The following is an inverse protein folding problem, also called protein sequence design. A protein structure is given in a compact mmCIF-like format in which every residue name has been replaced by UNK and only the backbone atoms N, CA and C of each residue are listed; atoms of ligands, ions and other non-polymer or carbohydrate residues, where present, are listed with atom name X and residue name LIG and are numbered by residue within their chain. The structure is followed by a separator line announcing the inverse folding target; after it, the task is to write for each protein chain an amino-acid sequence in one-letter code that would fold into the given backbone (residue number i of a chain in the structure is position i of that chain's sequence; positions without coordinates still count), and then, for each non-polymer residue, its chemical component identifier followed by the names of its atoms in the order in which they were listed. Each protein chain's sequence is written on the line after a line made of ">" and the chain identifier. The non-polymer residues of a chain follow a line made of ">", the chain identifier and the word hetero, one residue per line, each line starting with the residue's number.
data_IF_684313696951
#
_entry.id   IF_684313696951
#
_cell.length_a   1.000
_cell.length_b   1.000
_cell.length_c   1.000
_cell.angle_alpha   90.00
_cell.angle_beta   90.00
_cell.angle_gamma   90.00
#
_symmetry.space_group_name_H-M   'P 1'
#
loop_
_entity.id
_entity.type
_entity.pdbx_description
1 polymer ?
#
# COMPACT_ATOMS: atom_id res chain seq x y z
N UNK A 1 32.76 -6.07 -11.65
CA UNK A 1 31.58 -6.37 -10.91
C UNK A 1 31.90 -7.55 -9.43
N UNK A 2 33.11 -7.69 -9.45
CA UNK A 2 34.14 -8.64 -8.80
C UNK A 2 34.07 -8.20 -6.80
N UNK A 3 33.77 -6.57 -7.27
CA UNK A 3 34.29 -5.95 -5.91
C UNK A 3 33.28 -5.69 -5.06
N UNK A 4 32.21 -5.92 -5.63
CA UNK A 4 30.69 -5.90 -4.40
C UNK A 4 30.21 -6.53 -3.54
N UNK A 5 30.92 -7.27 -3.53
CA UNK A 5 31.22 -8.70 -2.37
C UNK A 5 32.06 -8.74 -1.91
N UNK A 6 33.21 -8.38 -1.59
CA UNK A 6 34.04 -8.23 -0.67
C UNK A 6 33.82 -7.89 0.84
N UNK A 7 34.23 -9.26 1.57
CA UNK A 7 33.56 -8.70 3.17
C UNK A 7 33.92 -7.71 3.53
N UNK A 8 35.12 -6.46 3.15
CA UNK A 8 35.20 -5.18 3.58
C UNK A 8 33.87 -4.40 3.21
N UNK A 9 33.12 -4.77 2.12
CA UNK A 9 32.24 -3.64 1.72
C UNK A 9 30.85 -4.06 2.51
N UNK A 10 30.76 -4.75 3.39
CA UNK A 10 29.67 -5.23 4.04
C UNK A 10 28.56 -4.85 4.50
N UNK A 11 29.52 -3.55 5.89
CA UNK A 11 28.75 -2.78 6.18
C UNK A 11 28.33 -2.02 5.42
N UNK A 12 28.46 -1.22 4.60
CA UNK A 12 28.19 -0.04 3.19
C UNK A 12 27.02 -0.52 2.77
N UNK A 13 27.12 -2.06 2.06
CA UNK A 13 26.15 -2.91 1.67
C UNK A 13 24.98 -2.93 2.25
N UNK A 14 25.22 -2.97 3.89
CA UNK A 14 24.08 -2.78 4.89
C UNK A 14 23.31 -1.59 4.76
N UNK A 15 24.21 -0.59 5.27
CA UNK A 15 23.88 0.84 4.95
C UNK A 15 22.50 1.50 3.88
N UNK A 16 23.34 0.74 2.53
CA UNK A 16 22.76 0.87 1.39
C UNK A 16 21.25 0.22 1.44
N UNK A 17 21.34 -1.15 1.52
CA UNK A 17 19.87 -1.73 1.79
C UNK A 17 18.79 -1.48 2.66
N UNK A 18 19.34 -0.66 4.10
CA UNK A 18 18.33 -0.23 4.97
C UNK A 18 17.96 1.15 4.42
N UNK A 19 18.61 1.76 3.69
CA UNK A 19 18.08 3.09 2.92
C UNK A 19 17.03 3.21 1.70
N UNK A 20 17.55 1.81 1.45
CA UNK A 20 16.29 1.69 -0.06
C UNK A 20 15.47 1.03 0.31
N UNK A 21 15.49 -0.01 1.59
CA UNK A 21 14.25 -0.79 1.75
C UNK A 21 12.71 0.16 1.83
N UNK A 22 12.54 1.02 2.57
CA UNK A 22 11.19 1.88 2.71
C UNK A 22 10.86 2.31 1.15
N UNK A 23 12.09 2.50 0.29
CA UNK A 23 11.22 2.83 -1.02
C UNK A 23 10.82 1.94 -1.76
N UNK A 24 11.49 0.43 -1.66
CA UNK A 24 11.01 -1.02 -2.22
C UNK A 24 9.37 -1.30 -1.73
N UNK A 25 9.42 -1.25 -0.37
CA UNK A 25 8.20 -1.74 0.39
C UNK A 25 7.06 -0.81 0.13
N UNK A 26 7.49 1.02 0.45
CA UNK A 26 6.26 1.46 -0.05
C UNK A 26 5.95 1.66 -1.38
N UNK A 27 6.84 0.95 -2.42
CA UNK A 27 6.33 0.98 -3.85
C UNK A 27 5.47 -0.56 -3.84
N UNK A 28 5.83 -1.51 -3.48
CA UNK A 28 4.92 -2.45 -3.21
C UNK A 28 3.20 -2.28 -2.26
N UNK A 29 3.35 -1.73 -1.61
CA UNK A 29 2.01 -0.95 -0.68
C UNK A 29 0.95 -0.26 -1.64
N UNK A 30 1.87 0.67 -2.54
CA UNK A 30 1.11 1.50 -3.61
C UNK A 30 0.77 0.74 -5.09
N UNK A 31 1.64 0.25 -5.39
CA UNK A 31 1.32 -1.05 -6.65
C UNK A 31 -0.30 -1.87 -6.02
N UNK A 32 -0.19 -2.36 -4.88
CA UNK A 32 -0.96 -3.11 -3.87
C UNK A 32 -2.05 -2.40 -4.46
N UNK A 33 -2.02 -1.00 -3.83
CA UNK A 33 -3.38 -0.46 -3.93
C UNK A 33 -4.03 -0.36 -4.81
N UNK A 34 -3.17 0.29 -5.96
CA UNK A 34 -3.52 0.48 -7.09
C UNK A 34 -4.40 -1.00 -8.05
N UNK A 35 -3.68 -2.02 -7.66
CA UNK A 35 -4.08 -3.22 -8.40
C UNK A 35 -5.84 -3.47 -7.21
N UNK A 36 -5.90 -2.94 -6.47
CA UNK A 36 -6.79 -3.55 -5.94
C UNK A 36 -8.14 -2.49 -6.65
N UNK A 37 -7.87 -1.62 -7.16
CA UNK A 37 -8.84 -0.40 -7.91
C UNK A 37 -9.41 -0.59 -8.79
N UNK A 38 -8.02 -1.53 -9.90
CA UNK A 38 -8.12 -1.84 -10.85
C UNK A 38 -8.96 -3.11 -11.08
N UNK A 39 -8.95 -4.00 -10.19
CA UNK A 39 -9.11 -5.26 -10.25
C UNK A 39 -10.59 -5.36 -9.49
N UNK A 40 -11.08 -4.45 -8.62
CA UNK A 40 -12.06 -4.78 -7.92
C UNK A 40 -12.99 -3.74 -8.49
N UNK A 41 -12.22 -2.36 -9.38
CA UNK A 41 -13.14 -1.76 -10.64
C UNK A 41 -13.83 -1.99 -11.21
N UNK A 42 -13.14 -3.23 -11.70
CA UNK A 42 -13.68 -3.55 -13.18
C UNK A 42 -14.70 -4.61 -13.09
N UNK A 43 -15.24 -4.78 -11.70
CA UNK A 43 -16.70 -5.35 -11.34
C UNK A 43 -17.92 -4.47 -11.49
N UNK A 44 -17.34 -2.92 -11.87
CA UNK A 44 -18.49 -1.85 -11.79
C UNK A 44 -18.69 -1.51 -13.25
N UNK A 45 -17.61 -2.36 -13.98
CA UNK A 45 -17.50 -1.96 -15.32
C UNK A 45 -19.53 -2.19 -16.12
N UNK A 46 -19.73 -1.07 -16.96
CA UNK A 46 -21.26 -1.40 -17.51
C UNK A 46 -21.08 -2.38 -18.19
N UNK A 47 -20.81 -3.34 -18.63
CA UNK A 47 -21.28 -4.75 -19.41
C UNK A 47 -21.23 -5.36 -18.54
N UNK A 48 -20.65 -5.65 -17.17
CA UNK A 48 -21.38 -6.61 -16.49
C UNK A 48 -22.78 -5.66 -15.20
N UNK A 49 -22.50 -4.96 -15.52
CA UNK A 49 -23.55 -4.08 -14.30
C UNK A 49 -25.01 -4.00 -14.85
N UNK A 50 -24.91 -3.55 -15.99
CA UNK A 50 -26.95 -3.77 -17.12
C UNK A 50 -26.72 -4.36 -17.67
N UNK A 51 -25.71 -5.92 -17.17
CA UNK A 51 -26.19 -7.27 -17.64
C UNK A 51 -27.54 -7.96 -16.54
N UNK A 52 -28.48 -8.13 -16.75
CA UNK A 52 -29.96 -8.72 -16.04
C UNK A 52 -29.44 -9.89 -15.15
N UNK A 53 -28.48 -10.55 -15.52
CA UNK A 53 -27.97 -11.87 -14.75
C UNK A 53 -27.11 -10.89 -13.70
N UNK A 54 -26.43 -9.97 -13.78
CA UNK A 54 -25.88 -9.33 -13.02
C UNK A 54 -24.27 -10.02 -12.15
N UNK A 55 -23.60 -10.64 -13.04
CA UNK A 55 -22.44 -11.53 -12.82
C UNK A 55 -21.19 -11.05 -12.22
N UNK A 56 -21.43 -10.08 -11.82
CA UNK A 56 -20.28 -9.32 -10.98
C UNK A 56 -20.94 -9.35 -9.62
N UNK A 57 -21.98 -8.60 -9.15
CA UNK A 57 -22.62 -9.68 -8.17
C UNK A 57 -22.76 -10.89 -7.34
N UNK A 58 -22.78 -11.89 -8.47
CA UNK A 58 -22.45 -12.88 -7.97
C UNK A 58 -21.51 -13.51 -7.83
N UNK A 59 -20.35 -12.56 -8.05
CA UNK A 59 -19.03 -13.36 -8.21
C UNK A 59 -18.36 -12.68 -6.92
N UNK A 60 -18.64 -11.61 -6.85
CA UNK A 60 -18.02 -10.91 -5.76
C UNK A 60 -17.85 -11.32 -4.29
N UNK A 61 -18.83 -12.01 -3.81
CA UNK A 61 -18.81 -12.63 -2.79
C UNK A 61 -18.05 -13.59 -2.42
N UNK A 62 -17.39 -14.42 -3.32
CA UNK A 62 -16.58 -15.11 -3.42
C UNK A 62 -15.42 -15.29 -3.84
N UNK A 63 -15.11 -13.86 -5.37
CA UNK A 63 -13.56 -13.40 -5.11
C UNK A 63 -13.28 -12.32 -4.36
N UNK A 64 -14.13 -11.58 -3.81
CA UNK A 64 -13.45 -10.51 -2.71
C UNK A 64 -12.85 -11.25 -1.39
N UNK A 65 -13.19 -12.27 -0.99
CA UNK A 65 -12.50 -13.49 0.32
C UNK A 65 -10.94 -13.90 -0.32
N UNK A 66 -11.10 -14.57 -1.64
CA UNK A 66 -9.92 -15.10 -1.99
C UNK A 66 -8.80 -14.31 -2.75
N UNK A 67 -9.35 -13.23 -2.58
CA UNK A 67 -8.03 -11.76 -3.10
C UNK A 67 -8.05 -10.97 -1.99
N UNK A 68 -8.61 -10.88 -0.92
CA UNK A 68 -8.30 -9.95 0.13
C UNK A 68 -7.46 -10.72 1.62
N UNK A 69 -8.35 -12.38 1.76
CA UNK A 69 -7.05 -13.14 2.58
C UNK A 69 -5.50 -12.95 2.02
N UNK A 70 -4.96 -13.73 1.24
CA UNK A 70 -3.65 -13.23 0.63
C UNK A 70 -3.51 -11.80 0.97
N UNK A 71 -3.90 -10.65 0.30
CA UNK A 71 -3.87 -9.43 0.64
C UNK A 71 -3.97 -8.44 1.82
N UNK A 72 -4.33 -8.81 2.84
CA UNK A 72 -3.78 -8.84 4.42
C UNK A 72 -2.33 -8.90 4.47
N UNK A 73 -1.71 -9.83 4.59
CA UNK A 73 -0.35 -10.07 4.23
C UNK A 73 0.57 -9.64 3.50
N UNK A 74 -0.02 -8.80 2.00
CA UNK A 74 0.55 -7.44 1.54
C UNK A 74 0.46 -6.37 2.53
N UNK A 75 -0.40 -5.67 3.08
CA UNK A 75 -0.53 -4.80 3.82
C UNK A 75 0.54 -5.24 5.06
N UNK A 76 0.12 -6.04 5.99
CA UNK A 76 1.33 -6.69 6.89
C UNK A 76 2.42 -6.42 7.16
N UNK A 77 3.05 -6.73 5.54
CA UNK A 77 4.52 -7.30 5.27
C UNK A 77 4.98 -5.89 4.60
N UNK A 78 4.28 -4.32 4.08
CA UNK A 78 4.19 -3.48 3.83
C UNK A 78 4.47 -2.58 4.35
N UNK A 79 3.26 -1.87 5.05
CA UNK A 79 2.89 -0.95 5.64
C UNK A 79 3.53 -0.61 7.34
N UNK A 80 3.83 -1.36 7.98
CA UNK A 80 3.99 -1.42 8.99
C UNK A 80 6.15 -1.70 9.13
N UNK A 81 6.48 -2.50 7.87
CA UNK A 81 7.99 -2.72 7.99
C UNK A 81 7.90 -1.08 7.10
N UNK A 82 7.43 -0.61 6.42
CA UNK A 82 8.08 0.42 5.98
C UNK A 82 8.09 1.76 7.17
N UNK A 83 7.15 1.84 8.03
CA UNK A 83 7.00 2.71 8.83
C UNK A 83 8.32 2.59 9.82
N UNK A 84 8.67 1.13 9.72
CA UNK A 84 9.68 1.23 11.26
C UNK A 84 10.99 1.18 10.10
N UNK A 85 11.25 0.67 9.27
CA UNK A 85 12.88 1.26 8.86
C UNK A 85 13.00 2.83 8.17
N UNK A 86 11.39 3.86 7.75
CA UNK A 86 11.37 5.30 8.11
C UNK A 86 11.90 5.74 9.08
N UNK A 87 11.32 4.99 10.45
CA UNK A 87 11.91 5.34 11.92
C UNK A 87 13.23 5.42 12.08
N UNK A 88 13.60 3.91 11.65
CA UNK A 88 15.24 4.25 11.70
C UNK A 88 16.11 5.02 10.79
N UNK A 89 15.59 4.66 9.92
CA UNK A 89 15.96 5.50 8.34
C UNK A 89 16.60 7.59 9.15
N UNK A 90 15.24 8.00 9.77
CA UNK A 90 14.81 8.96 10.75
C UNK A 90 15.65 9.44 11.43
N UNK A 91 16.27 8.60 12.57
CA UNK A 91 16.94 8.86 13.58
C UNK A 91 18.27 8.92 13.19
N UNK A 92 18.79 8.42 12.06
CA UNK A 92 20.28 8.40 11.45
C UNK A 92 20.80 9.87 11.61
N UNK A 93 22.10 9.81 11.42
CA UNK A 93 22.93 11.43 11.27
C UNK A 93 23.15 12.13 10.22
N UNK A 94 21.48 11.61 9.14
CA UNK A 94 21.18 12.43 8.04
C UNK A 94 20.71 14.00 8.32
N UNK A 95 20.72 14.73 7.13
CA UNK A 95 20.77 15.81 7.63
C UNK A 95 18.93 16.22 8.05
N UNK A 96 18.56 17.34 8.53
CA UNK A 96 17.29 17.46 9.59
C UNK A 96 16.01 17.59 8.30
N UNK A 97 16.75 17.50 6.84
CA UNK A 97 15.11 17.86 6.06
C UNK A 97 14.79 16.25 5.27
N UNK A 98 15.95 15.62 5.09
CA UNK A 98 15.62 13.98 4.95
C UNK A 98 15.30 13.27 6.25
N UNK A 99 15.42 13.69 7.56
CA UNK A 99 14.70 13.08 8.38
C UNK A 99 13.56 13.36 8.89
N UNK A 100 13.02 14.34 8.49
CA UNK A 100 11.65 15.05 8.34
C UNK A 100 11.09 14.54 7.65
N UNK A 101 11.95 13.90 6.25
CA UNK A 101 11.20 13.09 4.87
C UNK A 101 10.34 11.66 5.11
N UNK A 102 11.44 10.76 6.08
CA UNK A 102 11.66 9.72 6.75
C UNK A 102 10.14 9.71 7.91
N UNK A 103 10.34 10.67 8.30
CA UNK A 103 9.10 10.38 9.60
C UNK A 103 7.72 10.72 9.20
N UNK A 104 7.73 11.65 8.17
CA UNK A 104 6.90 12.19 7.42
C UNK A 104 5.94 10.65 6.70
N UNK A 105 7.19 10.04 6.00
CA UNK A 105 6.90 9.28 5.55
C UNK A 105 6.31 7.80 6.51
N UNK A 106 6.99 7.65 7.52
CA UNK A 106 6.47 6.51 8.83
C UNK A 106 4.70 7.17 9.09
N UNK A 107 4.83 7.93 9.30
CA UNK A 107 3.62 8.86 9.60
C UNK A 107 2.33 8.84 8.69
N UNK A 108 2.39 8.89 7.19
CA UNK A 108 1.57 8.59 6.13
C UNK A 108 1.45 7.36 6.32
N UNK A 109 2.58 6.20 6.12
CA UNK A 109 2.75 4.77 6.31
C UNK A 109 1.51 4.07 7.45
N UNK A 110 1.82 4.65 8.39
CA UNK A 110 1.13 4.19 9.61
C UNK A 110 -0.77 4.52 9.45
N UNK A 111 -0.67 5.85 9.03
CA UNK A 111 -2.11 6.11 8.78
C UNK A 111 -2.80 5.61 7.88
N UNK A 112 -2.73 4.94 7.23
CA UNK A 112 -3.23 3.81 6.51
C UNK A 112 -4.35 3.09 7.29
N UNK A 113 -3.85 2.57 8.40
CA UNK A 113 -4.76 1.82 9.27
C UNK A 113 -6.03 2.42 9.75
N UNK A 114 -5.79 3.88 9.83
CA UNK A 114 -7.10 4.71 10.47
C UNK A 114 -8.52 4.44 9.18
N UNK A 115 -8.71 3.78 7.95
CA UNK A 115 -9.56 3.35 6.97
C UNK A 115 -9.92 2.23 7.60
N UNK A 116 -9.34 1.69 8.61
CA UNK A 116 -9.43 -0.09 8.21
C UNK A 116 -10.62 -0.82 8.56
N UNK A 117 -11.06 -0.12 10.21
CA UNK A 117 -12.52 0.19 10.79
C UNK A 117 -13.45 0.11 9.41
N UNK A 118 -13.52 1.44 8.83
CA UNK A 118 -14.55 1.62 7.74
C UNK A 118 -14.99 0.79 7.07
N UNK A 119 -13.58 0.56 6.20
CA UNK A 119 -12.77 -0.17 5.17
C UNK A 119 -13.56 -1.61 5.24
N UNK A 120 -13.46 -2.31 6.49
CA UNK A 120 -13.88 -3.96 6.48
C UNK A 120 -15.19 -3.70 6.53
N UNK A 121 -15.93 -3.08 7.58
CA UNK A 121 -17.17 -2.83 7.76
C UNK A 121 -17.94 -2.75 6.04
N UNK A 122 -17.43 -2.43 4.88
CA UNK A 122 -17.96 -2.06 3.88
C UNK A 122 -17.75 -3.60 3.07
N UNK A 123 -16.52 -4.06 3.29
CA UNK A 123 -16.20 -5.13 2.43
C UNK A 123 -16.89 -6.38 3.40
N UNK A 124 -16.93 -6.75 4.34
CA UNK A 124 -18.56 -7.80 5.10
C UNK A 124 -19.68 -7.61 4.31
N UNK A 125 -20.22 -6.44 3.95
CA UNK A 125 -21.13 -6.65 3.39
C UNK A 125 -21.04 -6.68 1.98
N UNK A 126 -20.19 -6.78 1.10
CA UNK A 126 -19.90 -6.91 -0.22
C UNK A 126 -19.29 -8.89 -0.10
N UNK A 127 -19.09 -9.31 0.63
CA UNK A 127 -18.76 -11.03 0.95
C UNK A 127 -19.66 -11.69 1.70
N UNK A 128 -21.14 -10.88 1.93
CA UNK A 128 -22.25 -11.32 2.63
C UNK A 128 -22.94 -12.32 1.22
N UNK A 129 -22.91 -13.86 1.16
CA UNK A 129 -23.84 -14.69 0.30
C UNK A 129 -25.16 -14.33 0.33
N UNK A 130 -25.75 -13.68 1.33
CA UNK A 130 -27.18 -13.50 1.17
C UNK A 130 -27.00 -12.28 0.97
N UNK A 131 -26.58 -11.24 0.00
CA UNK A 131 -26.52 -9.92 -0.85
C UNK A 131 -26.45 -10.31 -2.05
N UNK A 132 -26.18 -11.19 -2.06
CA UNK A 132 -25.46 -11.46 -3.97
C UNK A 132 -26.13 -10.37 -4.95
N UNK A 133 -25.61 -9.83 -6.09
CA UNK A 133 -26.39 -9.05 -6.55
C UNK A 133 -26.35 -7.99 -7.31
N UNK A 134 -27.08 -6.54 -6.99
CA UNK A 134 -27.00 -5.60 -7.00
C UNK A 134 -26.68 -4.74 -5.33
N UNK A 135 -27.06 -5.45 -4.43
CA UNK A 135 -26.80 -4.86 -2.93
C UNK A 135 -25.32 -5.14 -2.84
N UNK A 136 -24.42 -6.31 -3.36
CA UNK A 136 -23.01 -6.20 -2.61
C UNK A 136 -22.12 -5.34 -3.99
N UNK A 137 -22.59 -4.76 -5.22
CA UNK A 137 -22.10 -3.96 -6.26
C UNK A 137 -22.15 -2.45 -5.78
N UNK A 138 -23.86 -2.64 -5.36
CA UNK A 138 -24.06 -1.00 -4.51
C UNK A 138 -22.33 -0.60 -3.09
N UNK A 139 -22.93 -2.00 -2.22
CA UNK A 139 -21.21 -1.48 -1.41
C UNK A 139 -20.21 -1.27 -2.02
N UNK A 140 -19.62 -2.14 -3.08
CA UNK A 140 -18.31 -1.80 -4.44
C UNK A 140 -18.29 -0.48 -4.39
N UNK A 141 -19.64 0.48 -4.72
CA UNK A 141 -19.58 1.01 -5.22
C UNK A 141 -19.61 2.37 -4.21
N UNK A 142 -19.32 1.92 -2.96
CA UNK A 142 -19.69 3.10 -1.66
C UNK A 142 -17.60 2.28 -1.30
N UNK A 143 -16.96 1.51 -1.34
CA UNK A 143 -15.92 0.88 -1.37
C UNK A 143 -14.99 1.76 -2.00
N UNK A 144 -15.11 2.02 -3.32
CA UNK A 144 -13.96 2.26 -4.07
C UNK A 144 -13.42 3.64 -4.03
N UNK A 145 -14.78 4.76 -3.97
CA UNK A 145 -14.11 6.30 -3.49
C UNK A 145 -13.25 6.66 -2.22
N UNK A 146 -13.70 5.74 -1.66
CA UNK A 146 -12.92 5.64 0.04
C UNK A 146 -11.80 4.78 -0.18
N UNK A 147 -11.69 3.76 -0.81
CA UNK A 147 -10.17 3.56 -1.37
C UNK A 147 -9.17 4.17 -1.83
N UNK A 148 -10.16 5.13 -3.20
CA UNK A 148 -9.44 6.43 -3.97
C UNK A 148 -8.75 7.40 -2.79
N UNK A 149 -9.46 7.68 -2.08
CA UNK A 149 -9.48 8.78 -0.91
C UNK A 149 -8.01 8.74 -0.04
N UNK A 150 -8.29 7.15 0.73
CA UNK A 150 -7.17 6.30 1.32
C UNK A 150 -5.70 6.44 0.58
N UNK A 151 -5.80 5.78 -0.56
CA UNK A 151 -4.62 6.19 -1.49
C UNK A 151 -4.18 7.37 -2.01
N UNK A 152 -4.60 8.45 -2.08
CA UNK A 152 -4.32 9.78 -2.39
C UNK A 152 -3.86 10.60 -1.38
N UNK A 153 -4.37 10.27 0.01
CA UNK A 153 -3.98 10.66 1.08
C UNK A 153 -3.11 10.37 2.32
N UNK A 154 -3.18 9.29 1.84
CA UNK A 154 -2.10 8.49 3.06
C UNK A 154 -1.06 7.58 1.96
N UNK A 155 -1.42 7.06 1.00
CA UNK A 155 -0.67 5.70 0.29
C UNK A 155 0.60 6.22 -0.39
N UNK A 156 -0.22 7.37 -1.40
CA UNK A 156 0.61 8.49 -2.44
C UNK A 156 2.10 9.02 -1.85
N UNK A 157 1.40 10.09 -0.74
CA UNK A 157 2.11 10.92 0.55
C UNK A 157 2.93 10.22 0.72
N UNK A 158 2.71 9.33 1.66
CA UNK A 158 3.96 8.25 2.44
C UNK A 158 4.86 7.75 1.10
N UNK A 159 4.45 7.38 0.14
CA UNK A 159 5.48 7.14 -1.00
C UNK A 159 6.06 7.95 -1.52
N UNK A 160 5.78 9.16 -1.99
CA UNK A 160 6.29 10.60 -2.27
C UNK A 160 7.36 11.09 -1.26
N UNK A 161 7.03 11.53 0.31
CA UNK A 161 8.04 11.51 1.41
C UNK A 161 8.76 10.75 0.90
N UNK A 162 8.51 9.14 1.10
CA UNK A 162 9.97 8.16 1.40
C UNK A 162 10.56 8.11 0.06
N UNK A 163 10.50 8.38 -1.24
CA UNK A 163 11.00 8.46 -2.43
C UNK A 163 12.08 9.91 -2.05
N UNK A 164 11.53 11.51 -1.99
CA UNK A 164 12.21 12.12 -2.36
C UNK A 164 13.61 11.93 -0.80
N UNK A 165 13.12 11.53 0.65
CA UNK A 165 13.76 10.88 1.41
C UNK A 165 14.90 10.15 0.58
N UNK A 166 14.87 8.74 0.00
CA UNK A 166 15.77 8.07 -0.47
C UNK A 166 16.57 9.28 -1.32
N UNK A 167 16.10 9.85 -2.29
CA UNK A 167 16.56 10.51 -3.49
C UNK A 167 17.60 11.27 -2.66
N UNK A 168 17.44 12.00 -1.80
CA UNK A 168 17.99 13.15 -1.07
C UNK A 168 19.10 12.17 -0.34
N UNK A 169 18.97 11.19 0.65
CA UNK A 169 19.91 10.37 1.09
C UNK A 169 21.29 9.96 0.36
N UNK A 170 20.79 9.53 -1.04
CA UNK A 170 21.62 9.16 -2.59
C UNK A 170 22.51 10.00 -2.29
N UNK A 171 21.62 11.56 -2.63
CA UNK A 171 22.52 12.63 -2.81
C UNK A 171 23.71 12.86 -1.74
N UNK A 172 22.98 13.36 -0.46
CA UNK A 172 23.97 13.35 0.75
C UNK A 172 24.95 12.37 0.77
N UNK A 173 24.98 11.07 0.33
CA UNK A 173 25.59 9.73 0.53
C UNK A 173 25.16 9.29 1.75
N UNK A 174 25.51 8.32 1.18
CA UNK A 174 24.70 6.75 1.68
C UNK A 174 25.37 6.63 3.87
N UNK A 175 25.37 7.71 4.10
CA UNK A 175 26.24 7.35 5.91
C UNK A 175 25.00 7.01 6.44
#
# INVERSE_FOLDING_TARGET
>A
MASLFSADNAPQLGVALLRVSPLVISSASLMFSWAQDISLGAFLHPSLRTDPTHPSGKILPRFLPAFMKPGIWGIGLTYPPATVLCLVNGFSGQSSEIRHLYFAGAFFSIAHFCWGPSMFAILRRIQDPTTAGVPNESALETWLPRHHSRTLLVNVPAFLCIFAATVATIAEGLK
#
